data_IF_663396625626
#
_entry.id   IF_663396625626
#
_cell.length_a   1.000
_cell.length_b   1.000
_cell.length_c   1.000
_cell.angle_alpha   90.00
_cell.angle_beta   90.00
_cell.angle_gamma   90.00
#
_symmetry.space_group_name_H-M   'P 1'
#
loop_
_entity.id
_entity.type
_entity.pdbx_description
1 polymer ?
#
# COMPACT_ATOMS: atom_id res chain seq x y z
N UNK A 1 7.21 -2.60 -23.47
CA UNK A 1 7.02 -1.99 -22.41
C UNK A 1 7.79 -1.75 -20.54
N UNK A 2 9.01 -1.40 -21.27
CA UNK A 2 10.08 -1.27 -20.50
C UNK A 2 10.51 0.06 -19.72
N UNK A 3 9.44 1.07 -19.74
CA UNK A 3 9.29 2.54 -19.44
C UNK A 3 9.00 2.13 -17.82
N UNK A 4 9.14 1.12 -16.92
CA UNK A 4 8.68 1.37 -16.05
C UNK A 4 9.62 0.31 -15.05
N UNK A 5 10.45 0.20 -15.17
CA UNK A 5 12.04 -0.22 -14.71
C UNK A 5 11.98 1.22 -13.77
N UNK A 6 11.07 1.06 -12.67
CA UNK A 6 11.76 2.55 -11.90
C UNK A 6 12.78 2.20 -11.16
N UNK A 7 14.23 2.70 -11.45
CA UNK A 7 15.24 2.92 -11.13
C UNK A 7 15.32 2.68 -9.93
N UNK A 8 15.70 1.46 -9.63
CA UNK A 8 15.94 1.33 -7.74
C UNK A 8 17.19 2.41 -7.46
N UNK A 9 16.86 3.80 -6.81
CA UNK A 9 17.30 4.18 -6.58
C UNK A 9 18.52 4.16 -5.46
N UNK A 10 19.13 3.55 -4.99
CA UNK A 10 19.78 2.96 -4.07
C UNK A 10 20.27 4.52 -2.83
N UNK A 11 19.14 5.19 -2.57
CA UNK A 11 19.00 6.10 -2.23
C UNK A 11 19.59 5.79 -0.77
N UNK A 12 20.70 5.89 0.28
CA UNK A 12 20.68 6.23 1.73
C UNK A 12 19.67 7.01 2.57
N UNK A 13 19.60 6.47 3.17
CA UNK A 13 17.93 7.44 4.04
C UNK A 13 18.78 7.87 4.76
N UNK A 14 18.55 9.20 4.64
CA UNK A 14 19.77 10.03 5.45
C UNK A 14 19.00 10.93 6.37
N UNK A 15 17.58 10.66 6.64
CA UNK A 15 16.59 10.95 7.68
C UNK A 15 15.17 10.47 7.60
N UNK A 16 14.87 9.55 8.39
CA UNK A 16 14.05 8.43 8.97
C UNK A 16 12.40 9.29 8.81
N UNK A 17 12.16 10.58 9.60
CA UNK A 17 10.83 11.46 9.35
C UNK A 17 11.02 11.63 7.49
N UNK A 18 11.58 12.08 6.92
CA UNK A 18 11.52 11.86 5.67
C UNK A 18 11.29 11.02 4.88
N UNK A 19 11.77 9.82 5.26
CA UNK A 19 11.45 8.64 4.56
C UNK A 19 10.31 7.91 5.02
N UNK A 20 9.80 7.99 5.83
CA UNK A 20 7.89 7.52 6.34
C UNK A 20 7.30 8.91 6.10
N UNK A 21 7.65 10.42 5.97
CA UNK A 21 6.41 11.19 4.80
C UNK A 21 6.30 10.74 3.42
N UNK A 22 7.57 10.83 2.86
CA UNK A 22 7.66 10.31 1.50
C UNK A 22 6.73 8.91 1.11
N UNK A 23 6.93 7.86 2.19
CA UNK A 23 6.54 7.06 2.07
C UNK A 23 4.94 6.53 2.62
N UNK A 24 4.55 8.08 2.87
CA UNK A 24 2.88 7.94 3.25
C UNK A 24 2.75 8.97 2.23
N UNK A 25 3.21 9.84 1.61
CA UNK A 25 2.49 10.77 -0.11
C UNK A 25 1.51 9.77 -0.67
N UNK A 26 0.19 10.54 -0.66
CA UNK A 26 -0.65 9.74 -1.27
C UNK A 26 -0.17 9.46 -3.00
N UNK A 27 0.95 10.66 -3.44
CA UNK A 27 0.98 10.49 -4.54
C UNK A 27 1.52 9.39 -5.27
N UNK A 28 2.87 9.59 -4.20
CA UNK A 28 3.50 8.20 -4.29
C UNK A 28 3.01 6.78 -3.62
N UNK A 29 1.59 6.82 -3.28
CA UNK A 29 1.59 5.86 -3.10
C UNK A 29 0.39 5.00 -3.85
N UNK A 30 0.02 5.97 -4.99
CA UNK A 30 -0.96 5.98 -6.11
C UNK A 30 -0.29 5.56 -7.08
N UNK A 31 1.06 5.63 -6.83
CA UNK A 31 2.39 5.72 -8.53
C UNK A 31 2.51 4.01 -8.08
N UNK A 32 2.54 3.59 -6.45
CA UNK A 32 3.17 2.06 -6.22
C UNK A 32 1.86 1.35 -6.22
N UNK A 33 0.58 1.62 -6.95
CA UNK A 33 0.08 0.59 -7.35
C UNK A 33 -0.15 0.41 -8.89
N UNK A 34 0.12 1.81 -9.51
CA UNK A 34 0.54 1.75 -10.54
C UNK A 34 1.37 0.41 -11.37
N UNK A 35 2.52 -0.04 -10.52
CA UNK A 35 3.38 -0.78 -11.16
C UNK A 35 2.64 -2.47 -10.90
N UNK A 36 1.52 -2.48 -10.08
CA UNK A 36 1.42 -3.97 -10.12
C UNK A 36 0.12 -3.98 -11.35
N UNK A 37 -0.56 -2.79 -11.95
CA UNK A 37 -1.23 -3.26 -12.98
C UNK A 37 -0.30 -3.55 -14.45
N UNK A 38 1.33 -3.72 -14.04
CA UNK A 38 1.87 -3.55 -15.77
C UNK A 38 2.71 -4.93 -15.29
N UNK A 39 3.44 -5.72 -15.88
CA UNK A 39 4.11 -6.96 -16.06
C UNK A 39 3.47 -8.29 -16.03
N UNK A 40 3.66 -8.62 -14.76
CA UNK A 40 2.98 -10.07 -14.27
C UNK A 40 1.06 -9.95 -14.81
N UNK A 41 0.68 -8.50 -14.39
CA UNK A 41 -0.66 -8.47 -14.47
C UNK A 41 -0.98 -8.73 -15.67
N UNK A 42 -0.30 -7.98 -16.90
CA UNK A 42 -0.64 -8.10 -17.84
C UNK A 42 0.04 -9.25 -19.02
N UNK A 43 0.06 -10.48 -18.03
CA UNK A 43 0.58 -11.90 -18.66
C UNK A 43 -0.97 -12.80 -19.26
N UNK A 44 -0.93 -12.79 -20.19
CA UNK A 44 -1.80 -14.05 -20.75
C UNK A 44 -1.21 -15.54 -20.81
N UNK A 45 -1.21 -16.61 -20.51
CA UNK A 45 -0.73 -17.47 -20.82
C UNK A 45 -1.04 -18.32 -22.30
N UNK A 46 -2.50 -18.19 -22.80
CA UNK A 46 -3.25 -17.88 -24.05
C UNK A 46 -3.67 -16.77 -24.37
N UNK A 47 -3.69 -16.49 -25.35
CA UNK A 47 -4.26 -15.40 -26.20
C UNK A 47 -5.73 -15.02 -25.34
N UNK A 48 -5.91 -13.82 -24.75
CA UNK A 48 -7.23 -12.85 -23.80
C UNK A 48 -7.11 -14.24 -22.89
N UNK A 49 -6.51 -14.99 -22.16
CA UNK A 49 -7.05 -15.41 -20.88
C UNK A 49 -6.24 -14.07 -19.74
N UNK A 50 -6.48 -15.02 -18.55
CA UNK A 50 -6.36 -13.93 -17.39
C UNK A 50 -5.58 -14.17 -16.76
N UNK A 51 -4.70 -14.85 -17.37
CA UNK A 51 -3.75 -15.75 -16.02
C UNK A 51 -2.91 -14.41 -15.28
N UNK A 52 -2.35 -13.17 -15.73
CA UNK A 52 -1.77 -12.52 -15.07
C UNK A 52 -2.72 -11.84 -13.99
N UNK A 53 -3.29 -11.96 -14.17
CA UNK A 53 -5.02 -10.84 -13.46
C UNK A 53 -5.12 -12.20 -12.18
N UNK A 54 -5.04 -13.43 -12.51
CA UNK A 54 -6.04 -14.08 -11.50
C UNK A 54 -4.11 -14.02 -10.85
N UNK A 55 -3.31 -14.09 -10.90
CA UNK A 55 -1.83 -14.10 -10.31
C UNK A 55 -1.80 -12.87 -9.41
N UNK A 56 -1.79 -11.85 -10.28
CA UNK A 56 -1.55 -9.95 -9.20
C UNK A 56 -2.98 -10.72 -7.96
N UNK A 57 -4.02 -10.98 -8.57
CA UNK A 57 -5.68 -10.95 -7.76
C UNK A 57 -5.34 -12.02 -6.60
N UNK A 58 -4.47 -13.23 -6.84
CA UNK A 58 -4.27 -13.74 -5.88
C UNK A 58 -3.27 -13.48 -4.80
N UNK A 59 -1.83 -13.19 -4.97
CA UNK A 59 -1.14 -12.93 -4.43
C UNK A 59 -0.73 -11.21 -3.88
N UNK A 60 -1.70 -10.22 -4.38
CA UNK A 60 -1.27 -9.34 -4.10
C UNK A 60 -2.66 -8.58 -3.14
N UNK A 61 -3.25 -8.30 -4.56
CA UNK A 61 -4.75 -8.07 -3.79
C UNK A 61 -5.67 -9.04 -2.15
N UNK A 62 -5.17 -10.31 -2.66
CA UNK A 62 -5.70 -11.15 -1.37
C UNK A 62 -5.11 -10.88 -0.34
N UNK A 63 -3.46 -10.91 -0.55
CA UNK A 63 -2.94 -10.73 0.76
C UNK A 63 -2.92 -9.23 1.76
N UNK A 64 -3.34 -8.17 0.96
CA UNK A 64 -3.88 -6.92 1.29
C UNK A 64 -5.06 -7.04 2.00
N UNK A 65 -6.56 -7.96 1.54
CA UNK A 65 -7.42 -8.64 1.94
C UNK A 65 -6.78 -9.04 3.68
N UNK A 66 -6.38 -10.13 3.54
CA UNK A 66 -5.91 -10.74 4.39
C UNK A 66 -5.31 -9.63 5.98
N UNK A 67 -4.37 -8.81 5.38
CA UNK A 67 -3.67 -7.85 6.47
C UNK A 67 -4.87 -7.27 6.94
N UNK A 68 -5.91 -6.92 6.03
CA UNK A 68 -7.20 -5.54 6.48
C UNK A 68 -8.13 -6.80 7.46
N UNK A 69 -8.22 -8.04 7.24
CA UNK A 69 -8.79 -9.08 8.09
C UNK A 69 -8.32 -9.42 9.90
N UNK A 70 -6.88 -9.59 9.28
CA UNK A 70 -6.41 -9.41 10.71
C UNK A 70 -6.36 -8.29 11.79
N UNK A 71 -6.38 -6.96 11.07
CA UNK A 71 -6.73 -6.13 11.74
C UNK A 71 -8.04 -5.67 12.47
N UNK A 72 -8.83 -6.32 11.81
CA UNK A 72 -10.23 -6.24 12.11
C UNK A 72 -9.93 -7.07 13.63
N UNK A 73 -9.09 -8.33 13.48
CA UNK A 73 -8.81 -9.24 14.80
C UNK A 73 -8.65 -8.57 15.81
N UNK A 74 -7.69 -7.64 15.80
CA UNK A 74 -7.27 -7.02 17.13
C UNK A 74 -8.00 -5.57 17.99
N UNK A 75 -8.91 -5.28 17.33
CA UNK A 75 -9.63 -4.49 17.77
C UNK A 75 -10.64 -5.41 18.91
N UNK A 76 -11.07 -4.78 20.20
CA UNK A 76 -11.57 -5.10 21.24
C UNK A 76 -12.26 -3.98 21.15
N UNK A 77 -13.42 -3.21 21.54
CA UNK A 77 -14.27 -2.01 22.33
C UNK A 77 -14.58 -0.78 21.54
N UNK A 78 -14.04 -0.75 20.35
CA UNK A 78 -14.86 1.19 19.75
C UNK A 78 -13.68 1.97 20.40
N UNK A 79 -12.73 2.19 20.79
CA UNK A 79 -12.37 3.31 21.72
C UNK A 79 -10.80 3.07 21.10
N UNK A 80 -9.95 1.66 21.03
CA UNK A 80 -8.81 1.58 20.14
C UNK A 80 -8.55 2.12 19.27
N UNK A 81 -6.84 2.83 19.79
CA UNK A 81 -6.75 3.74 17.76
C UNK A 81 -5.22 2.66 17.82
N UNK A 82 -5.12 2.14 16.39
CA UNK A 82 -3.92 1.46 16.26
C UNK A 82 -3.04 2.16 15.65
N UNK A 83 -2.00 2.01 15.82
CA UNK A 83 -0.58 2.57 14.96
C UNK A 83 -0.66 1.32 13.80
N UNK A 84 -0.43 1.54 12.60
CA UNK A 84 0.04 0.37 11.49
C UNK A 84 1.54 0.61 11.18
N UNK A 85 2.60 -0.38 11.29
CA UNK A 85 3.56 -0.44 10.89
C UNK A 85 3.78 -1.02 9.51
N UNK A 86 3.97 -0.93 8.89
CA UNK A 86 3.62 -1.73 7.12
C UNK A 86 4.61 -1.22 6.65
N UNK A 87 5.09 -1.96 5.46
CA UNK A 87 5.49 -1.46 4.09
C UNK A 87 4.58 -0.57 3.05
N UNK A 88 5.24 0.23 2.49
CA UNK A 88 4.60 1.28 1.93
C UNK A 88 3.79 0.65 0.78
N UNK A 89 4.16 -0.14 0.35
CA UNK A 89 3.46 -0.72 -1.07
C UNK A 89 2.24 -1.34 -0.66
N UNK A 90 1.54 -1.65 0.50
CA UNK A 90 0.75 -1.99 0.91
C UNK A 90 -0.57 -1.23 0.92
N UNK A 91 -0.45 0.37 1.01
CA UNK A 91 -0.94 1.32 1.59
C UNK A 91 -1.79 1.95 0.52
N UNK A 92 -1.35 1.31 -0.69
CA UNK A 92 -2.57 1.49 -2.05
C UNK A 92 -4.04 0.93 -1.88
N UNK A 93 -3.94 -0.62 -1.43
CA UNK A 93 -4.99 -1.19 -1.51
C UNK A 93 -5.71 -0.93 0.05
N UNK A 94 -4.62 -0.76 1.48
CA UNK A 94 -5.33 -0.51 2.80
C UNK A 94 -5.87 0.83 2.96
N UNK A 95 -5.39 1.59 2.39
CA UNK A 95 -6.02 3.15 2.69
C UNK A 95 -7.56 2.98 1.96
N UNK A 96 -7.58 2.82 0.73
CA UNK A 96 -9.02 2.24 -0.03
C UNK A 96 -9.87 1.96 1.25
N UNK A 97 -9.65 0.11 1.52
CA UNK A 97 -10.23 -0.44 2.30
C UNK A 97 -10.84 0.23 3.84
N UNK A 98 -9.53 0.96 4.27
CA UNK A 98 -9.76 1.64 5.87
C UNK A 98 -10.75 2.80 5.20
N UNK A 99 -10.22 3.39 4.17
CA UNK A 99 -11.23 4.27 3.78
C UNK A 99 -12.95 4.37 3.45
N UNK A 100 -13.24 3.27 2.91
CA UNK A 100 -14.04 2.53 2.31
C UNK A 100 -15.10 1.85 4.08
N UNK A 101 -14.15 1.68 4.95
CA UNK A 101 -14.67 0.53 5.78
C UNK A 101 -15.64 1.74 6.90
N UNK A 102 -16.49 1.33 7.34
CA UNK A 102 -17.30 1.49 8.87
C UNK A 102 -17.14 0.95 10.61
N UNK A 103 -16.20 0.37 10.00
CA UNK A 103 -15.28 0.22 11.74
C UNK A 103 -14.43 0.69 11.74
N UNK A 104 -13.44 1.37 10.71
CA UNK A 104 -12.48 2.18 11.49
C UNK A 104 -12.28 3.94 10.56
N UNK A 105 -11.82 4.32 11.15
CA UNK A 105 -11.62 6.00 10.29
C UNK A 105 -9.64 5.85 10.58
N UNK A 106 -9.57 5.98 8.58
CA UNK A 106 -8.14 6.34 8.03
C UNK A 106 -7.71 7.13 8.73
N UNK A 107 -6.67 7.50 9.81
CA UNK A 107 -6.24 8.89 10.16
C UNK A 107 -4.55 8.74 9.81
N UNK A 108 -4.48 9.84 8.59
CA UNK A 108 -3.34 10.07 8.38
C UNK A 108 -2.10 10.62 8.93
N UNK A 109 -0.90 9.89 9.06
CA UNK A 109 -0.05 10.15 9.64
C UNK A 109 1.27 11.66 8.99
N UNK A 110 0.15 11.86 8.35
CA UNK A 110 1.57 13.11 7.30
C UNK A 110 1.30 14.35 8.78
N UNK A 111 0.34 14.87 8.97
CA UNK A 111 0.63 15.45 10.20
C UNK A 111 1.15 15.38 11.71
N UNK A 112 1.40 14.62 11.90
CA UNK A 112 2.34 14.31 13.03
C UNK A 112 3.83 14.15 12.41
N UNK A 113 4.19 13.70 11.18
CA UNK A 113 5.42 13.64 10.75
C UNK A 113 5.65 15.25 10.29
N UNK A 114 4.73 15.92 10.07
CA UNK A 114 5.64 17.34 9.88
C UNK A 114 5.91 17.89 11.18
N UNK A 115 4.61 17.98 12.25
CA UNK A 115 5.47 18.23 13.00
C UNK A 115 6.71 17.67 14.22
N UNK A 116 7.13 16.23 13.49
CA UNK A 116 8.39 15.94 14.07
C UNK A 116 9.31 16.39 13.12
N UNK A 117 9.05 17.18 12.13
CA UNK A 117 10.09 17.91 11.31
C UNK A 117 10.78 19.00 11.75
N UNK A 118 9.89 19.99 12.31
CA UNK A 118 10.45 21.11 13.15
C UNK A 118 11.22 20.96 14.31
#
# INVERSE_FOLDING_TARGET
>A
DTIYDVPVTNNKISNIIDALYEANNPDRIKERLATYLLHPFKYEENEGDFAGVDFESGRWYNRNLRIFRNIQRITNKGEDRILLIIGSEHLNLLNLFFDTSKEFELVSPLPYLEKARL
#
